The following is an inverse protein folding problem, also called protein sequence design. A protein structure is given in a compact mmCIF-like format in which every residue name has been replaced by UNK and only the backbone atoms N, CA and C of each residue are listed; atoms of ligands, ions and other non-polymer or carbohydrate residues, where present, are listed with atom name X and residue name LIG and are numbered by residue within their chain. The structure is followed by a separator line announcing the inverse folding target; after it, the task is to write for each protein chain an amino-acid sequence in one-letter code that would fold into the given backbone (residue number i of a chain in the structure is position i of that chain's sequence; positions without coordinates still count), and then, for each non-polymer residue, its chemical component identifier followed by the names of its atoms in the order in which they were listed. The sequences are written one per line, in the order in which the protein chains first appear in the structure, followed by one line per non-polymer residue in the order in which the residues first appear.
data_IF_857262240009
#
_entry.id   IF_857262240009
#
_cell.length_a   1.000
_cell.length_b   1.000
_cell.length_c   1.000
_cell.angle_alpha   90.00
_cell.angle_beta   90.00
_cell.angle_gamma   90.00
#
_symmetry.space_group_name_H-M   'P 1'
#
loop_
_entity.id
_entity.type
_entity.pdbx_description
1 polymer ?
#
# COMPACT_ATOMS: atom_id res chain seq x y z
N UNK A 1 -16.58 31.37 72.80
CA UNK A 1 -15.79 30.42 73.42
C UNK A 1 -15.32 29.61 72.20
N UNK A 2 -14.06 29.10 72.24
CA UNK A 2 -13.72 28.38 71.01
C UNK A 2 -13.34 26.93 72.57
N UNK A 3 -13.52 25.63 71.83
CA UNK A 3 -11.96 25.08 71.68
C UNK A 3 -11.83 24.60 70.76
N UNK A 4 -10.94 24.17 69.86
CA UNK A 4 -9.92 23.85 69.18
C UNK A 4 -9.69 21.95 69.43
N UNK A 5 -9.81 21.44 67.82
CA UNK A 5 -8.82 20.33 67.95
C UNK A 5 -9.67 19.56 66.63
N UNK A 6 -8.84 18.64 65.56
CA UNK A 6 -8.03 18.93 64.74
C UNK A 6 -7.89 17.37 63.07
N UNK A 7 -8.02 17.66 62.33
CA UNK A 7 -7.76 17.10 61.32
C UNK A 7 -8.84 16.23 60.43
N UNK A 8 -8.96 16.02 59.68
CA UNK A 8 -8.31 15.51 58.16
C UNK A 8 -9.28 16.09 56.85
N UNK A 9 -8.33 16.17 56.07
CA UNK A 9 -8.65 16.72 54.90
C UNK A 9 -8.66 15.17 53.51
N UNK A 10 -9.31 15.33 52.75
CA UNK A 10 -9.41 14.79 50.92
C UNK A 10 -10.42 16.00 50.69
N UNK A 11 -10.17 16.46 49.35
CA UNK A 11 -10.83 17.40 48.64
C UNK A 11 -10.47 16.34 47.23
N UNK A 12 -11.67 16.11 46.49
CA UNK A 12 -11.65 15.40 45.28
C UNK A 12 -11.97 16.78 44.66
N UNK A 13 -11.10 17.64 43.84
CA UNK A 13 -11.46 18.28 42.68
C UNK A 13 -11.15 16.87 41.37
N UNK A 14 -12.16 16.67 40.56
CA UNK A 14 -11.46 16.18 39.61
C UNK A 14 -12.01 17.36 38.31
N UNK A 15 -10.53 17.82 37.74
CA UNK A 15 -10.79 18.27 36.53
C UNK A 15 -10.19 17.38 35.50
N UNK A 16 -11.49 17.70 34.25
CA UNK A 16 -11.06 17.41 33.25
C UNK A 16 -9.66 17.31 32.54
N UNK A 17 -9.05 16.24 32.51
CA UNK A 17 -7.83 16.21 31.26
C UNK A 17 -8.22 15.04 29.98
N UNK A 18 -8.17 15.96 29.12
CA UNK A 18 -8.45 15.33 27.81
C UNK A 18 -7.26 14.49 27.73
N UNK A 19 -6.98 13.48 27.02
CA UNK A 19 -5.83 12.30 26.51
C UNK A 19 -5.28 13.05 25.82
N UNK A 20 -4.57 13.68 25.37
CA UNK A 20 -3.21 14.13 24.42
C UNK A 20 -2.51 12.68 24.53
N UNK A 21 -2.60 11.82 23.10
CA UNK A 21 -1.94 10.71 23.04
C UNK A 21 -0.43 11.23 22.47
N UNK A 22 0.14 11.02 23.44
CA UNK A 22 2.14 10.92 23.38
C UNK A 22 2.30 9.58 22.04
N UNK A 23 2.60 10.56 21.02
CA UNK A 23 2.88 9.57 19.87
C UNK A 23 4.39 9.65 19.87
N UNK A 24 4.93 8.95 21.23
CA UNK A 24 6.37 8.54 20.86
C UNK A 24 7.28 8.48 19.27
N UNK A 25 7.39 9.13 18.88
CA UNK A 25 8.28 8.86 17.50
C UNK A 25 9.34 9.97 17.51
N UNK A 26 10.12 9.06 17.89
CA UNK A 26 12.22 10.15 17.74
C UNK A 26 12.19 11.27 17.00
N UNK A 27 12.12 12.44 17.67
CA UNK A 27 12.76 13.93 16.84
C UNK A 27 14.35 14.00 16.43
N UNK A 28 14.02 14.03 15.33
CA UNK A 28 15.67 13.99 14.58
C UNK A 28 15.45 15.63 14.76
N UNK A 29 15.98 16.49 15.37
CA UNK A 29 16.20 17.44 15.51
C UNK A 29 16.97 18.71 14.68
N UNK A 30 17.09 19.19 13.55
CA UNK A 30 18.15 20.05 13.63
C UNK A 30 18.30 21.87 13.65
N UNK A 31 18.31 22.85 14.70
CA UNK A 31 17.60 23.91 14.94
C UNK A 31 18.52 24.66 16.04
N UNK A 32 18.80 25.78 14.96
CA UNK A 32 19.37 26.71 15.85
C UNK A 32 17.88 27.71 16.63
N UNK A 33 18.23 28.50 17.74
CA UNK A 33 16.86 29.63 18.01
C UNK A 33 17.02 30.56 17.13
N UNK A 34 16.52 30.69 15.95
CA UNK A 34 15.74 32.37 15.50
C UNK A 34 14.25 32.03 14.52
N UNK A 35 13.11 31.96 14.86
CA UNK A 35 11.98 32.00 13.83
C UNK A 35 11.73 33.05 13.33
N UNK A 36 12.74 32.82 12.14
CA UNK A 36 11.69 33.24 10.73
C UNK A 36 11.90 32.13 9.87
N UNK A 37 11.67 31.35 10.07
CA UNK A 37 11.52 29.87 8.77
C UNK A 37 10.17 29.28 8.99
N UNK A 38 9.92 28.90 7.86
CA UNK A 38 8.89 27.93 7.49
C UNK A 38 9.01 26.76 7.27
N UNK A 39 8.77 25.66 8.42
CA UNK A 39 8.49 24.27 8.06
C UNK A 39 7.79 23.85 7.93
N UNK A 40 8.02 22.57 6.89
CA UNK A 40 6.65 21.18 6.24
C UNK A 40 7.34 20.12 7.45
N UNK A 41 5.80 19.80 8.06
CA UNK A 41 5.52 18.40 8.69
C UNK A 41 4.77 17.40 7.51
N UNK A 42 5.73 16.66 7.93
CA UNK A 42 5.54 15.49 6.67
C UNK A 42 5.14 14.55 7.71
N UNK A 43 3.61 14.09 7.94
CA UNK A 43 3.18 12.72 8.65
C UNK A 43 2.90 11.73 7.10
N UNK A 44 3.89 10.86 7.32
CA UNK A 44 3.91 9.48 5.80
C UNK A 44 3.37 8.40 6.21
N UNK A 45 2.40 7.92 5.99
CA UNK A 45 1.69 7.06 6.20
C UNK A 45 1.41 5.94 5.20
N UNK A 46 1.24 4.64 4.96
CA UNK A 46 0.74 3.16 4.19
C UNK A 46 -0.83 3.90 4.27
N UNK A 47 -1.26 3.21 3.34
CA UNK A 47 -2.67 3.09 3.38
C UNK A 47 -3.84 2.52 4.36
N UNK A 48 -3.14 1.64 4.28
CA UNK A 48 -3.72 -0.23 5.29
C UNK A 48 -3.58 0.13 6.55
N UNK A 49 -3.55 1.40 6.96
CA UNK A 49 -3.72 1.42 8.16
C UNK A 49 -5.44 1.54 8.90
N UNK A 50 -5.93 0.66 9.23
CA UNK A 50 -7.26 1.25 10.21
C UNK A 50 -7.51 2.27 11.18
N UNK A 51 -7.95 2.57 11.69
CA UNK A 51 -8.25 4.14 12.84
C UNK A 51 -7.84 3.62 14.39
N UNK A 52 -8.33 2.46 14.66
CA UNK A 52 -7.90 1.63 15.64
C UNK A 52 -6.27 0.77 15.66
N UNK A 53 -5.71 1.10 14.49
CA UNK A 53 -4.71 -0.01 14.68
C UNK A 53 -4.66 -1.85 15.64
N UNK A 54 -6.07 -2.01 14.22
CA UNK A 54 -6.24 -3.50 15.22
C UNK A 54 -5.74 -4.53 13.85
N UNK A 55 -4.80 -4.02 12.91
CA UNK A 55 -4.52 -5.26 11.79
C UNK A 55 -2.98 -4.30 12.00
N UNK A 56 -1.47 -5.74 12.23
CA UNK A 56 -0.26 -5.37 12.32
C UNK A 56 -0.27 -5.57 10.60
N UNK A 57 0.52 -4.42 9.75
CA UNK A 57 0.95 -5.15 8.43
C UNK A 57 2.12 -5.86 8.60
N UNK A 58 2.56 -6.61 7.86
CA UNK A 58 3.84 -7.43 7.84
C UNK A 58 4.92 -6.60 7.79
N UNK A 59 5.77 -7.00 8.11
CA UNK A 59 7.01 -5.51 8.36
C UNK A 59 7.69 -5.84 6.87
N UNK A 60 7.40 -6.23 5.99
CA UNK A 60 7.25 -6.09 4.57
C UNK A 60 6.86 -5.13 3.50
N UNK A 61 5.22 -5.20 4.56
CA UNK A 61 5.10 -4.10 3.70
C UNK A 61 5.00 -2.47 4.74
N UNK A 62 5.80 -3.01 5.58
CA UNK A 62 6.10 -1.69 6.28
C UNK A 62 7.12 -0.68 5.82
N UNK A 63 7.18 0.50 6.02
CA UNK A 63 8.83 1.21 5.81
C UNK A 63 10.01 0.99 6.93
N UNK A 64 11.13 0.76 6.16
CA UNK A 64 12.21 0.40 7.04
C UNK A 64 13.31 1.69 6.30
N UNK A 65 13.02 2.23 5.87
CA UNK A 65 13.45 3.46 5.25
C UNK A 65 12.71 4.91 4.64
N UNK A 66 12.88 5.48 4.64
CA UNK A 66 11.91 6.64 3.69
C UNK A 66 13.24 7.90 2.83
N UNK A 67 12.73 7.99 1.58
CA UNK A 67 13.56 9.62 1.22
C UNK A 67 12.52 10.27 0.57
N UNK A 68 12.65 11.92 1.12
CA UNK A 68 11.89 12.71 0.96
C UNK A 68 12.53 13.58 -0.30
N UNK A 69 12.10 14.13 -1.17
CA UNK A 69 12.36 14.58 -2.41
C UNK A 69 11.99 15.51 -2.80
N UNK A 70 12.24 16.84 -2.19
CA UNK A 70 11.07 18.31 -2.31
C UNK A 70 11.77 19.18 -3.62
N UNK A 71 11.10 19.60 -4.39
CA UNK A 71 11.10 20.15 -5.62
C UNK A 71 10.78 21.77 -5.64
N UNK A 72 11.02 22.97 -6.20
CA UNK A 72 10.83 23.93 -6.04
C UNK A 72 9.50 23.72 -7.30
N UNK A 73 8.61 23.96 -7.65
CA UNK A 73 7.61 23.69 -8.49
C UNK A 73 7.75 24.28 -9.83
N UNK A 74 8.47 25.38 -9.62
CA UNK A 74 8.47 26.52 -10.79
C UNK A 74 9.37 26.53 -11.81
N UNK A 75 10.49 25.64 -11.39
CA UNK A 75 11.57 25.64 -12.31
C UNK A 75 12.13 24.16 -12.25
N UNK A 76 11.40 23.49 -11.18
CA UNK A 76 11.42 21.91 -10.72
C UNK A 76 13.30 21.60 -10.60
N UNK A 77 13.68 22.48 -9.92
CA UNK A 77 15.16 22.15 -8.76
C UNK A 77 14.67 21.64 -7.59
N UNK A 78 15.15 20.83 -7.10
CA UNK A 78 15.65 19.79 -6.33
C UNK A 78 15.84 20.75 -4.85
N UNK A 79 15.37 21.47 -4.26
CA UNK A 79 15.63 21.50 -3.03
C UNK A 79 15.90 21.02 -1.60
N UNK A 80 15.16 19.72 -1.50
CA UNK A 80 15.77 18.72 -0.49
C UNK A 80 15.99 17.47 -1.31
N UNK A 81 16.67 16.58 -0.78
CA UNK A 81 16.75 15.40 -1.03
C UNK A 81 17.40 14.45 -0.02
N UNK A 82 16.59 14.00 0.56
CA UNK A 82 16.69 13.29 2.31
C UNK A 82 16.78 11.81 2.19
N UNK A 83 17.60 11.23 3.07
CA UNK A 83 17.26 9.40 2.98
C UNK A 83 17.08 9.41 4.92
N UNK A 84 16.10 9.06 4.90
CA UNK A 84 16.41 8.39 6.45
C UNK A 84 15.81 7.16 7.00
N UNK A 85 17.24 6.29 7.24
CA UNK A 85 16.96 5.00 8.17
C UNK A 85 16.19 5.05 8.91
N UNK A 86 14.89 3.64 9.33
CA UNK A 86 14.46 3.88 10.46
C UNK A 86 14.55 2.79 11.20
N UNK A 87 14.31 2.99 12.68
CA UNK A 87 14.41 1.83 13.40
C UNK A 87 13.09 0.56 13.58
N UNK A 88 13.73 -0.41 12.83
CA UNK A 88 12.79 -0.89 12.67
C UNK A 88 11.50 -0.50 11.69
N UNK A 89 10.74 -1.40 11.72
CA UNK A 89 9.58 -0.98 10.43
C UNK A 89 8.60 -0.95 10.51
N UNK A 90 8.06 0.22 9.91
CA UNK A 90 6.73 1.51 10.56
C UNK A 90 6.46 1.52 9.54
N UNK A 91 4.86 2.00 10.11
CA UNK A 91 3.97 1.85 8.68
C UNK A 91 3.30 3.49 9.16
N UNK A 92 3.88 4.43 10.16
CA UNK A 92 3.95 5.89 10.06
C UNK A 92 5.64 6.60 10.21
N UNK A 93 5.52 7.82 9.71
CA UNK A 93 6.72 8.34 10.11
C UNK A 93 6.75 9.69 9.77
N UNK A 94 6.76 10.53 11.09
CA UNK A 94 6.92 12.18 11.11
C UNK A 94 8.31 12.54 10.62
N UNK A 95 8.10 13.43 9.67
CA UNK A 95 9.61 14.12 8.96
C UNK A 95 9.33 15.79 9.49
N UNK A 96 10.43 16.40 9.74
CA UNK A 96 10.15 17.62 9.89
C UNK A 96 11.65 18.18 8.61
N UNK A 97 10.96 19.70 7.76
CA UNK A 97 11.96 19.65 6.99
C UNK A 97 11.85 20.86 7.10
N UNK A 98 12.58 22.09 6.61
CA UNK A 98 12.68 23.42 6.56
C UNK A 98 12.55 24.03 5.25
N UNK A 99 11.77 24.58 4.78
CA UNK A 99 11.78 24.85 3.11
C UNK A 99 11.48 26.61 2.68
N UNK A 100 11.67 26.83 1.96
CA UNK A 100 10.99 28.16 1.30
C UNK A 100 9.86 28.60 1.21
N UNK A 101 9.57 29.20 2.14
CA UNK A 101 7.74 29.65 2.11
C UNK A 101 7.35 30.63 0.61
N UNK A 102 6.47 30.51 0.55
CA UNK A 102 5.22 31.30 -0.60
C UNK A 102 5.68 30.85 -1.79
N UNK A 103 5.59 29.85 -2.04
CA UNK A 103 5.86 28.77 -3.41
C UNK A 103 4.98 27.42 -3.24
N UNK A 104 4.79 26.79 -4.70
CA UNK A 104 4.33 25.78 -4.41
C UNK A 104 5.63 24.67 -4.97
N UNK A 105 5.05 23.44 -4.05
CA UNK A 105 6.45 22.48 -4.03
C UNK A 105 5.62 21.34 -4.52
N UNK A 106 6.33 20.43 -5.32
CA UNK A 106 6.59 19.09 -5.72
C UNK A 106 7.35 18.28 -4.33
N UNK A 107 6.45 16.92 -3.90
CA UNK A 107 6.81 16.35 -2.92
C UNK A 107 6.82 14.84 -3.63
N UNK A 108 7.92 14.03 -3.99
CA UNK A 108 8.18 12.96 -3.76
C UNK A 108 8.52 11.95 -2.43
N UNK A 109 8.18 10.77 -2.10
CA UNK A 109 8.08 10.01 -1.28
C UNK A 109 8.49 8.57 -1.59
N UNK A 110 9.57 8.37 -1.10
CA UNK A 110 9.90 7.07 -2.03
C UNK A 110 9.76 6.04 0.24
N UNK A 111 9.52 5.09 0.22
CA UNK A 111 10.30 4.02 0.94
C UNK A 111 10.77 2.63 0.20
N UNK A 112 11.47 2.01 1.46
CA UNK A 112 12.20 0.69 0.74
C UNK A 112 12.97 0.72 -0.50
N UNK A 113 13.75 1.93 -0.59
CA UNK A 113 14.75 2.40 -2.06
C UNK A 113 15.78 1.48 -2.72
N UNK A 114 16.70 0.70 -0.91
CA UNK A 114 17.64 -0.82 -1.43
C UNK A 114 16.59 -1.92 -1.29
N UNK A 115 15.79 -2.15 -1.47
CA UNK A 115 15.43 -3.36 -2.39
C UNK A 115 15.43 -3.10 -3.56
N UNK A 116 15.47 -2.26 -4.58
CA UNK A 116 15.87 -1.72 -5.90
C UNK A 116 17.19 -2.00 -5.65
N UNK A 117 17.54 -3.05 -6.48
CA UNK A 117 19.15 -3.37 -6.87
C UNK A 117 19.67 -3.01 -7.88
N UNK A 118 18.58 -2.78 -9.67
CA UNK A 118 18.63 -2.55 -10.52
C UNK A 118 17.37 -1.70 -11.01
N UNK A 119 17.57 -0.47 -11.69
CA UNK A 119 16.50 0.44 -12.11
C UNK A 119 17.20 0.00 -13.71
N UNK A 120 15.87 0.38 -14.73
CA UNK A 120 16.33 0.84 -16.11
C UNK A 120 15.32 2.05 -16.33
N UNK A 121 15.66 2.75 -17.55
CA UNK A 121 14.51 3.61 -17.98
C UNK A 121 15.46 5.17 -17.76
N UNK A 122 17.00 4.86 -17.24
CA UNK A 122 17.98 5.89 -17.24
C UNK A 122 18.62 6.34 -18.18
N UNK A 123 18.73 7.23 -18.82
CA UNK A 123 19.01 7.76 -19.92
C UNK A 123 21.06 8.10 -20.00
N UNK A 124 21.36 7.67 -18.86
CA UNK A 124 22.65 7.73 -18.32
C UNK A 124 23.47 6.17 -18.68
N UNK A 125 24.54 5.57 -19.81
CA UNK A 125 25.07 4.79 -19.92
C UNK A 125 25.84 4.84 -19.30
N UNK A 126 25.84 4.23 -17.97
CA UNK A 126 26.82 3.04 -17.35
C UNK A 126 26.29 2.07 -16.35
N UNK A 127 26.89 1.23 -16.37
CA UNK A 127 26.01 -0.04 -15.50
C UNK A 127 24.74 0.15 -14.17
N UNK A 128 23.70 -0.75 -14.37
CA UNK A 128 23.28 -1.13 -13.71
C UNK A 128 23.08 -0.40 -12.71
N UNK A 129 22.69 0.58 -12.23
CA UNK A 129 22.39 1.89 -11.03
C UNK A 129 21.88 1.03 -10.04
N UNK A 130 21.82 0.87 -8.73
CA UNK A 130 20.42 0.50 -8.03
C UNK A 130 19.82 1.65 -7.80
N UNK A 131 18.38 1.93 -7.12
CA UNK A 131 17.89 3.31 -7.21
C UNK A 131 18.28 4.05 -6.00
N UNK A 132 19.35 3.37 -5.12
CA UNK A 132 19.68 4.41 -4.05
C UNK A 132 20.61 5.11 -4.74
N UNK A 133 21.38 4.58 -6.02
CA UNK A 133 22.80 5.55 -5.93
C UNK A 133 21.97 6.40 -7.09
N UNK A 134 20.79 6.42 -8.20
CA UNK A 134 20.70 6.81 -8.42
C UNK A 134 19.77 8.48 -7.57
N UNK A 135 19.01 8.35 -6.94
CA UNK A 135 18.66 9.06 -5.90
C UNK A 135 19.74 10.30 -5.07
N UNK A 136 21.18 9.52 -5.28
CA UNK A 136 22.09 10.03 -4.72
C UNK A 136 23.01 11.35 -5.75
N UNK A 137 22.64 10.78 -6.52
CA UNK A 137 23.15 11.37 -8.59
C UNK A 137 22.35 12.65 -8.06
N UNK A 138 21.02 13.27 -7.68
CA UNK A 138 20.38 14.55 -7.53
C UNK A 138 20.70 14.96 -6.04
N UNK A 139 21.47 16.40 -6.39
CA UNK A 139 21.74 17.41 -5.36
C UNK A 139 21.13 18.23 -5.38
N UNK A 140 20.95 19.33 -3.97
CA UNK A 140 20.15 20.47 -4.12
C UNK A 140 20.67 21.20 -5.18
N UNK A 141 19.57 22.31 -6.04
CA UNK A 141 19.65 23.16 -7.04
C UNK A 141 20.15 22.26 -8.04
N UNK A 142 19.81 20.83 -8.33
CA UNK A 142 19.96 20.18 -9.89
C UNK A 142 18.18 20.12 -10.42
N UNK A 143 18.30 20.04 -11.46
CA UNK A 143 17.24 20.03 -12.54
C UNK A 143 17.28 18.76 -13.33
N UNK A 144 15.53 18.96 -13.81
CA UNK A 144 15.59 17.16 -14.33
C UNK A 144 15.45 15.71 -13.20
N UNK A 145 15.22 15.80 -11.89
CA UNK A 145 14.82 14.84 -11.06
C UNK A 145 13.50 14.31 -11.53
N UNK A 146 11.78 14.71 -11.56
CA UNK A 146 10.92 14.78 -12.03
C UNK A 146 10.77 14.02 -13.52
N UNK A 147 11.97 14.57 -14.04
CA UNK A 147 11.48 13.78 -15.43
C UNK A 147 12.80 12.26 -15.14
N UNK A 148 13.36 12.26 -15.19
CA UNK A 148 13.76 10.98 -14.59
C UNK A 148 13.30 9.93 -13.78
N UNK A 149 13.05 10.18 -12.64
CA UNK A 149 11.71 9.36 -11.85
C UNK A 149 11.26 8.70 -12.43
N UNK A 150 9.98 9.63 -12.98
CA UNK A 150 9.01 9.01 -13.70
C UNK A 150 9.12 8.32 -15.06
N UNK A 151 10.17 7.90 -15.58
CA UNK A 151 10.84 7.08 -16.51
C UNK A 151 11.39 5.86 -16.15
N UNK A 152 11.67 5.59 -14.64
CA UNK A 152 12.57 4.68 -14.26
C UNK A 152 11.40 3.42 -13.78
N UNK A 153 12.03 2.40 -14.42
CA UNK A 153 11.25 1.19 -14.27
C UNK A 153 12.21 0.00 -13.51
N UNK A 154 11.68 -0.86 -13.10
CA UNK A 154 12.20 -2.18 -12.62
C UNK A 154 11.76 -3.61 -12.52
N UNK A 155 12.28 -4.64 -12.40
CA UNK A 155 11.55 -6.21 -11.93
C UNK A 155 11.65 -5.79 -10.63
N UNK A 156 10.36 -6.12 -9.57
CA UNK A 156 10.47 -6.32 -8.42
C UNK A 156 10.60 -7.38 -7.94
N UNK A 157 11.39 -7.58 -6.66
CA UNK A 157 11.38 -8.80 -6.05
C UNK A 157 10.64 -8.88 -4.29
N UNK A 158 9.70 -9.38 -4.83
CA UNK A 158 8.55 -9.80 -3.56
C UNK A 158 9.64 -11.03 -2.69
N UNK A 159 10.38 -11.47 -2.92
CA UNK A 159 10.45 -13.33 -2.35
C UNK A 159 11.08 -12.77 -0.85
N UNK A 160 10.90 -13.82 -0.07
CA UNK A 160 11.96 -13.91 1.07
C UNK A 160 11.32 -12.77 2.06
N UNK A 161 10.50 -11.98 2.18
CA UNK A 161 9.73 -11.16 2.96
C UNK A 161 10.86 -9.71 2.78
N UNK A 162 11.56 -9.74 1.87
CA UNK A 162 11.86 -8.29 1.02
C UNK A 162 10.95 -7.26 1.24
N UNK A 163 11.55 -6.07 1.82
CA UNK A 163 10.81 -4.65 2.12
C UNK A 163 10.47 -4.35 0.49
N UNK A 164 9.23 -4.13 0.45
CA UNK A 164 8.27 -3.74 -1.12
C UNK A 164 8.60 -1.97 -0.90
N UNK A 165 9.27 -1.69 -2.37
CA UNK A 165 9.35 -0.57 -2.54
C UNK A 165 7.90 0.56 -2.85
N UNK A 166 8.49 1.12 -2.05
CA UNK A 166 7.06 2.71 -2.11
C UNK A 166 7.13 3.84 -3.09
N UNK A 167 6.07 4.39 -3.32
CA UNK A 167 6.14 5.70 -3.84
C UNK A 167 4.92 6.41 -3.82
N UNK A 168 4.95 8.21 -3.58
CA UNK A 168 3.75 8.94 -4.32
C UNK A 168 4.80 10.24 -4.46
N UNK A 169 3.58 11.26 -5.00
CA UNK A 169 3.86 12.38 -5.66
C UNK A 169 2.94 13.36 -4.86
N UNK A 170 3.20 14.47 -4.33
CA UNK A 170 2.05 15.70 -3.71
C UNK A 170 2.55 16.92 -4.36
N UNK A 171 1.37 17.71 -4.81
CA UNK A 171 1.27 19.54 -5.16
C UNK A 171 1.10 20.01 -4.09
N UNK A 172 1.93 20.87 -3.04
CA UNK A 172 1.01 21.55 -2.13
C UNK A 172 1.39 23.28 -2.69
N UNK A 173 0.55 24.05 -2.42
CA UNK A 173 0.25 25.01 -1.87
C UNK A 173 1.39 26.12 -0.67
N UNK A 174 2.71 26.36 -0.38
CA UNK A 174 3.52 26.83 0.66
C UNK A 174 3.24 27.94 0.84
N UNK A 175 2.55 28.32 2.50
CA UNK A 175 2.06 29.47 2.63
C UNK A 175 3.31 30.11 3.28
N UNK A 176 3.06 31.17 2.91
CA UNK A 176 3.76 33.09 3.02
C UNK A 176 4.64 32.67 4.63
N UNK A 177 3.94 32.61 5.50
CA UNK A 177 4.26 32.30 7.02
C UNK A 177 3.68 30.96 7.64
N UNK A 178 4.47 30.73 8.30
CA UNK A 178 4.50 29.74 9.57
C UNK A 178 4.08 28.17 8.77
N UNK A 179 3.54 27.35 9.43
CA UNK A 179 4.07 25.50 9.26
C UNK A 179 3.22 25.30 8.46
N UNK A 180 3.37 24.50 7.45
CA UNK A 180 2.71 23.17 6.31
C UNK A 180 2.24 21.97 7.55
N UNK A 181 1.44 21.82 7.90
CA UNK A 181 1.26 20.08 8.24
C UNK A 181 0.38 19.08 7.31
N UNK A 182 0.74 17.87 7.33
CA UNK A 182 -0.03 17.33 6.25
C UNK A 182 0.19 15.91 6.44
N UNK A 183 -0.72 15.31 6.24
CA UNK A 183 -0.96 13.57 5.86
C UNK A 183 -0.16 12.99 4.29
N UNK A 184 0.71 12.50 4.51
CA UNK A 184 1.08 12.13 2.97
C UNK A 184 1.14 10.76 3.06
N UNK A 185 0.11 9.69 2.47
CA UNK A 185 -0.02 8.35 1.92
C UNK A 185 1.34 8.38 0.59
N UNK A 186 1.64 7.39 1.05
CA UNK A 186 2.78 6.31 0.43
C UNK A 186 1.96 4.92 0.13
N UNK A 187 2.20 4.64 -1.47
CA UNK A 187 1.68 3.01 -1.33
C UNK A 187 2.99 1.87 -2.21
N UNK A 188 2.30 0.90 -1.76
CA UNK A 188 2.96 -0.66 -2.52
C UNK A 188 3.21 0.05 -4.06
N UNK A 189 4.53 -0.44 -4.44
CA UNK A 189 4.99 -0.76 -5.63
C UNK A 189 4.86 -2.17 -6.32
N UNK A 190 3.12 -2.51 -5.51
CA UNK A 190 3.11 -4.25 -5.74
C UNK A 190 1.11 -4.27 -5.66
N UNK A 191 0.64 -5.34 -6.03
CA UNK A 191 -0.64 -5.58 -5.88
C UNK A 191 -0.13 -6.59 -4.83
N UNK A 192 -1.08 -7.10 -4.00
CA UNK A 192 -1.35 -7.93 -3.02
C UNK A 192 -2.71 -9.10 -3.00
N UNK A 193 -2.32 -10.13 -3.31
CA UNK A 193 -3.13 -11.34 -3.16
C UNK A 193 -3.10 -12.14 -1.60
N UNK A 194 -4.61 -12.47 -1.09
CA UNK A 194 -4.93 -12.56 0.54
C UNK A 194 -5.62 -14.18 0.03
N UNK A 195 -5.35 -15.22 -0.66
CA UNK A 195 -5.86 -16.37 -0.56
C UNK A 195 -6.68 -16.56 0.97
N UNK A 196 -7.69 -16.91 0.69
CA UNK A 196 -8.90 -17.56 2.28
C UNK A 196 -9.33 -18.68 1.80
N UNK A 197 -8.08 -19.80 1.98
CA UNK A 197 -8.69 -21.51 1.89
C UNK A 197 -9.88 -21.82 3.00
N UNK A 198 -10.89 -22.31 2.56
CA UNK A 198 -12.34 -22.84 3.07
C UNK A 198 -12.47 -24.35 2.26
N UNK A 199 -11.88 -25.71 3.25
CA UNK A 199 -11.63 -26.84 2.73
C UNK A 199 -12.94 -27.59 3.59
N UNK A 200 -14.34 -28.03 2.14
CA UNK A 200 -15.45 -28.55 2.82
C UNK A 200 -15.39 -30.10 2.05
N UNK A 201 -13.79 -30.27 1.60
CA UNK A 201 -13.70 -31.47 1.43
C UNK A 201 -13.92 -32.57 2.07
N UNK A 202 -13.81 -33.62 2.03
CA UNK A 202 -13.89 -35.49 3.04
C UNK A 202 -12.15 -35.13 3.39
N UNK A 203 -11.54 -34.96 3.02
CA UNK A 203 -10.30 -35.20 3.29
C UNK A 203 -9.21 -33.78 2.98
N UNK A 204 -7.92 -33.61 3.67
CA UNK A 204 -7.29 -32.29 3.62
C UNK A 204 -6.55 -32.42 2.21
N UNK A 205 -6.29 -31.04 1.47
CA UNK A 205 -5.06 -31.37 0.44
C UNK A 205 -4.36 -30.28 0.18
N UNK A 206 -3.12 -30.61 -0.46
CA UNK A 206 -2.19 -29.62 -0.46
C UNK A 206 -2.30 -28.59 -1.90
N UNK A 207 -1.84 -27.48 -1.58
CA UNK A 207 -1.62 -26.34 -2.26
C UNK A 207 -0.83 -26.47 -2.87
N UNK A 208 -0.40 -26.17 -4.11
CA UNK A 208 0.87 -26.57 -4.43
C UNK A 208 1.25 -25.37 -6.06
N UNK A 209 0.67 -25.07 -5.79
CA UNK A 209 0.84 -23.90 -6.89
C UNK A 209 -0.72 -22.68 -6.87
N UNK A 210 -0.20 -21.49 -7.35
CA UNK A 210 -1.27 -20.38 -7.62
C UNK A 210 -0.31 -19.39 -8.67
N UNK A 211 -1.16 -19.27 -9.69
CA UNK A 211 -0.38 -18.10 -10.35
C UNK A 211 -1.26 -17.44 -11.36
N UNK A 212 -1.47 -16.83 -11.31
CA UNK A 212 -2.48 -14.90 -11.88
C UNK A 212 -1.79 -14.72 -13.56
N UNK A 213 -2.95 -14.55 -14.45
CA UNK A 213 -1.88 -14.40 -15.99
C UNK A 213 -2.02 -13.32 -15.85
N UNK A 214 -1.15 -12.70 -16.99
CA UNK A 214 -0.93 -11.59 -17.95
C UNK A 214 -0.85 -11.00 -16.93
N UNK A 215 0.13 -11.05 -15.94
CA UNK A 215 0.92 -9.84 -15.32
C UNK A 215 2.50 -9.46 -16.04
N UNK A 216 2.20 -8.35 -16.04
CA UNK A 216 3.71 -7.68 -16.30
C UNK A 216 4.69 -7.79 -15.12
N UNK A 217 6.38 -7.97 -15.95
CA UNK A 217 7.61 -8.33 -15.29
C UNK A 217 8.22 -7.40 -14.79
N UNK A 218 7.62 -6.37 -14.99
CA UNK A 218 8.16 -4.68 -14.52
C UNK A 218 7.06 -3.84 -14.14
N UNK A 219 7.36 -2.74 -13.10
CA UNK A 219 7.00 -1.91 -12.39
C UNK A 219 7.30 -0.54 -12.95
N UNK A 220 6.68 1.07 -13.26
CA UNK A 220 7.23 2.08 -12.78
C UNK A 220 7.35 2.23 -11.17
N UNK A 221 8.64 3.19 -11.33
CA UNK A 221 8.76 3.38 -9.78
C UNK A 221 7.65 4.40 -9.39
N UNK A 222 7.29 5.38 -10.24
CA UNK A 222 6.19 6.80 -10.22
C UNK A 222 4.89 5.58 -10.23
N UNK A 223 3.84 6.01 -9.92
CA UNK A 223 2.30 5.59 -10.73
C UNK A 223 1.87 6.56 -11.61
N UNK A 224 2.13 5.93 -12.82
CA UNK A 224 1.83 6.64 -14.49
C UNK A 224 0.29 6.53 -14.40
N UNK A 225 -0.48 7.14 -13.78
CA UNK A 225 -2.00 7.41 -13.94
C UNK A 225 -2.18 8.60 -14.78
N UNK A 226 -2.94 8.52 -15.35
CA UNK A 226 -3.08 9.71 -16.49
C UNK A 226 -4.15 11.21 -15.83
N UNK A 227 -5.23 10.86 -15.86
CA UNK A 227 -5.98 11.70 -14.54
C UNK A 227 -5.40 11.61 -13.48
N UNK A 228 -4.77 12.86 -12.61
CA UNK A 228 -4.79 12.73 -11.17
C UNK A 228 -5.57 12.26 -10.34
N UNK A 229 -6.97 12.70 -11.17
CA UNK A 229 -8.13 12.76 -9.53
C UNK A 229 -8.85 11.81 -9.77
N UNK A 230 -9.92 11.30 -9.26
CA UNK A 230 -10.74 10.44 -8.96
C UNK A 230 -12.31 11.41 -8.61
N UNK A 231 -13.42 10.82 -9.16
CA UNK A 231 -14.15 11.51 -8.61
C UNK A 231 -14.79 10.39 -7.03
N UNK A 232 -15.49 11.16 -6.19
CA UNK A 232 -16.06 10.33 -4.83
C UNK A 232 -17.67 10.76 -4.95
N UNK A 233 -18.01 10.10 -4.42
CA UNK A 233 -19.32 10.24 -4.05
C UNK A 233 -20.00 9.91 -2.85
N UNK A 234 -19.78 11.23 -1.64
CA UNK A 234 -20.08 11.20 -0.43
C UNK A 234 -21.10 10.64 -0.07
N UNK A 235 -21.58 10.55 1.49
CA UNK A 235 -23.00 9.88 1.81
C UNK A 235 -24.16 11.12 2.02
N UNK A 236 -24.04 12.36 1.47
CA UNK A 236 -25.14 13.11 1.14
C UNK A 236 -25.06 13.09 0.19
N UNK A 237 -24.49 12.59 -1.34
CA UNK A 237 -24.91 12.67 -2.82
C UNK A 237 -23.72 13.26 -3.43
N UNK A 238 -23.07 14.71 -2.58
CA UNK A 238 -21.95 15.22 -3.13
C UNK A 238 -21.05 14.68 -3.65
N UNK A 239 -20.62 15.01 -4.89
CA UNK A 239 -19.26 14.36 -5.78
C UNK A 239 -18.09 14.98 -5.44
N UNK A 240 -17.17 14.53 -4.60
CA UNK A 240 -16.02 15.24 -4.45
C UNK A 240 -14.84 15.02 -5.47
N UNK A 241 -14.03 15.74 -5.94
CA UNK A 241 -12.93 15.09 -6.77
C UNK A 241 -11.59 15.42 -5.71
N UNK A 242 -10.91 14.20 -5.15
CA UNK A 242 -10.08 13.23 -5.12
C UNK A 242 -8.82 12.98 -5.16
N UNK A 243 -7.57 13.78 -5.15
CA UNK A 243 -6.25 13.15 -5.94
C UNK A 243 -6.44 11.13 -5.82
N UNK A 244 -6.22 10.57 -6.66
CA UNK A 244 -6.27 9.57 -6.95
C UNK A 244 -5.55 8.35 -5.15
N UNK A 245 -4.40 8.60 -5.05
CA UNK A 245 -4.35 8.60 -3.34
C UNK A 245 -5.28 8.73 -2.55
N UNK A 246 -5.77 9.58 -2.27
CA UNK A 246 -6.52 10.09 -1.09
C UNK A 246 -7.87 9.31 -1.31
N UNK A 247 -8.30 9.27 -2.72
CA UNK A 247 -9.76 8.56 -3.27
C UNK A 247 -9.10 6.65 -2.85
N UNK A 248 -8.04 6.59 -3.20
CA UNK A 248 -7.50 5.13 -2.51
C UNK A 248 -7.58 4.94 -1.37
N UNK A 249 -7.39 5.84 -0.42
CA UNK A 249 -7.08 5.57 1.07
C UNK A 249 -8.88 5.43 1.33
N UNK A 250 -9.42 6.17 0.81
CA UNK A 250 -11.17 6.32 1.07
C UNK A 250 -11.83 5.16 0.99
N UNK A 251 -11.71 4.53 -0.28
CA UNK A 251 -11.67 3.80 -0.78
C UNK A 251 -11.65 2.12 -0.09
N UNK A 252 -10.33 1.71 0.29
CA UNK A 252 -9.64 1.18 1.32
C UNK A 252 -10.46 0.91 2.64
N UNK A 253 -11.03 2.48 3.21
CA UNK A 253 -11.31 2.25 4.52
C UNK A 253 -12.50 1.78 4.73
N UNK A 254 -13.53 2.19 2.96
CA UNK A 254 -14.81 1.39 2.89
C UNK A 254 -14.64 0.09 2.90
N UNK A 255 -13.93 -0.25 2.27
CA UNK A 255 -13.56 -1.99 1.58
C UNK A 255 -13.99 -2.29 3.60
N UNK A 256 -12.41 -1.94 4.08
CA UNK A 256 -12.49 -2.47 5.17
C UNK A 256 -13.54 -2.70 6.13
N UNK A 257 -14.41 -1.87 6.46
CA UNK A 257 -15.61 -1.19 7.16
C UNK A 257 -16.75 -2.22 6.97
N UNK A 258 -16.74 -2.83 5.41
CA UNK A 258 -17.56 -4.60 5.12
C UNK A 258 -17.10 -4.62 3.93
N UNK A 259 -15.90 -5.67 4.38
CA UNK A 259 -15.30 -6.68 4.03
C UNK A 259 -15.05 -7.85 3.00
N UNK A 260 -17.02 -8.30 3.73
CA UNK A 260 -17.43 -8.78 2.58
C UNK A 260 -18.55 -8.49 1.45
N UNK A 261 -18.43 -7.14 0.94
CA UNK A 261 -18.79 -6.23 0.00
C UNK A 261 -17.86 -6.51 -1.10
N UNK A 262 -18.59 -7.52 -2.15
CA UNK A 262 -17.69 -7.57 -3.77
C UNK A 262 -18.05 -6.55 -4.37
N UNK A 263 -18.88 -5.62 -4.19
CA UNK A 263 -19.74 -4.74 -5.13
C UNK A 263 -19.04 -3.15 -5.01
N UNK A 264 -18.74 -2.88 -4.05
CA UNK A 264 -17.88 -1.80 -3.64
C UNK A 264 -16.84 -1.31 -4.40
N UNK A 265 -16.13 -1.99 -5.17
CA UNK A 265 -15.27 -1.33 -6.21
C UNK A 265 -16.38 -0.67 -7.61
N UNK A 266 -17.02 -1.93 -7.81
CA UNK A 266 -17.70 -1.33 -8.85
C UNK A 266 -18.42 -0.32 -8.68
N UNK A 267 -19.09 0.00 -7.52
CA UNK A 267 -19.76 1.54 -7.08
C UNK A 267 -18.78 2.58 -6.74
N UNK A 268 -17.44 2.39 -5.90
CA UNK A 268 -16.85 3.60 -6.68
C UNK A 268 -16.00 3.76 -7.65
N UNK A 269 -15.73 2.58 -8.32
CA UNK A 269 -14.63 2.78 -9.32
C UNK A 269 -13.78 2.36 -9.53
N UNK A 270 -12.69 2.54 -10.33
CA UNK A 270 -11.72 1.41 -10.52
C UNK A 270 -10.81 2.40 -11.30
N UNK A 271 -9.50 2.55 -10.69
CA UNK A 271 -8.42 2.71 -11.60
C UNK A 271 -7.81 2.26 -12.40
N UNK A 272 -8.10 3.03 -13.86
CA UNK A 272 -7.95 1.74 -14.66
C UNK A 272 -7.28 2.70 -16.10
N UNK A 273 -6.69 4.35 -16.09
CA UNK A 273 -6.17 5.15 -16.59
C UNK A 273 -4.69 5.00 -16.29
N UNK A 274 -4.23 4.17 -16.43
CA UNK A 274 -2.24 4.26 -15.90
C UNK A 274 -1.35 3.04 -17.16
N UNK A 275 0.04 3.66 -17.15
CA UNK A 275 0.49 3.13 -18.02
C UNK A 275 1.44 1.98 -17.22
N UNK A 276 1.91 1.03 -17.85
CA UNK A 276 2.92 0.04 -17.24
C UNK A 276 4.26 0.23 -18.45
N UNK A 277 5.32 0.02 -17.98
CA UNK A 277 6.11 -0.50 -18.66
C UNK A 277 6.23 -0.24 -20.10
N UNK A 278 6.43 0.13 -21.47
CA UNK A 278 6.21 -0.41 -22.68
C UNK A 278 6.95 -1.80 -23.19
N UNK A 279 8.39 -1.81 -22.46
CA UNK A 279 9.03 -2.84 -22.51
C UNK A 279 8.49 -3.96 -21.98
N UNK A 280 7.31 -4.44 -20.79
CA UNK A 280 7.24 -4.97 -19.86
C UNK A 280 6.39 -6.42 -20.79
N UNK A 281 6.44 -8.09 -20.58
CA UNK A 281 6.05 -8.60 -21.16
C UNK A 281 4.97 -9.01 -20.24
N UNK A 282 3.79 -9.28 -20.43
CA UNK A 282 2.47 -9.92 -19.63
C UNK A 282 2.92 -11.09 -19.61
N UNK A 283 3.32 -11.94 -18.32
CA UNK A 283 3.43 -13.60 -18.48
C UNK A 283 2.49 -14.01 -16.81
N UNK A 284 1.77 -15.00 -17.11
CA UNK A 284 1.59 -15.86 -15.85
C UNK A 284 2.89 -16.05 -14.59
N UNK A 285 2.38 -15.08 -13.92
CA UNK A 285 3.10 -15.00 -12.47
C UNK A 285 2.63 -15.95 -11.56
N UNK A 286 2.58 -16.23 -10.47
CA UNK A 286 2.73 -16.71 -8.74
C UNK A 286 3.79 -17.64 -8.34
N UNK A 287 3.63 -18.60 -7.61
CA UNK A 287 3.82 -18.95 -6.77
C UNK A 287 3.87 -20.84 -7.06
N UNK A 288 4.84 -21.70 -6.94
CA UNK A 288 5.01 -23.03 -7.50
C UNK A 288 5.40 -23.89 -6.22
N UNK A 289 5.24 -25.02 -6.06
CA UNK A 289 6.07 -25.78 -5.66
C UNK A 289 5.62 -25.24 -3.71
N UNK A 290 4.45 -24.41 -3.70
CA UNK A 290 3.68 -24.07 -2.53
C UNK A 290 3.93 -24.79 -1.48
N UNK A 291 3.34 -26.53 -1.30
CA UNK A 291 3.20 -27.17 -0.31
C UNK A 291 2.28 -26.64 0.82
N UNK A 292 1.39 -25.92 0.79
CA UNK A 292 0.47 -25.29 1.73
C UNK A 292 -0.47 -26.42 1.60
N UNK A 293 -0.55 -27.08 3.66
CA UNK A 293 -1.23 -27.86 3.70
C UNK A 293 -2.81 -26.76 4.26
N UNK A 294 -3.83 -27.66 3.49
CA UNK A 294 -5.16 -27.26 3.62
C UNK A 294 -5.90 -28.17 4.12
N UNK A 295 -6.47 -28.10 5.57
CA UNK A 295 -6.58 -29.29 6.21
C UNK A 295 -8.41 -29.37 5.98
N UNK A 296 -8.72 -30.36 6.29
CA UNK A 296 -10.26 -30.26 6.15
C UNK A 296 -10.88 -29.34 7.23
N UNK A 297 -12.36 -28.55 7.03
CA UNK A 297 -12.71 -27.74 8.00
C UNK A 297 -13.54 -28.76 8.61
N UNK A 298 -13.64 -27.92 10.23
CA UNK A 298 -14.25 -28.77 11.12
C UNK A 298 -15.36 -28.11 11.63
N UNK A 299 -15.74 -27.10 10.88
CA UNK A 299 -17.32 -26.44 10.98
C UNK A 299 -17.92 -26.54 9.58
N UNK A 300 -19.11 -26.45 9.27
CA UNK A 300 -19.81 -26.56 8.17
C UNK A 300 -20.31 -24.98 7.90
N UNK A 301 -19.62 -23.56 8.84
CA UNK A 301 -20.59 -22.78 8.43
C UNK A 301 -19.16 -21.93 7.50
N UNK A 302 -19.46 -21.63 6.03
CA UNK A 302 -18.68 -20.57 5.50
C UNK A 302 -18.78 -19.56 5.67
N UNK A 303 -18.66 -19.10 6.68
CA UNK A 303 -18.56 -17.74 7.15
C UNK A 303 -17.98 -17.38 8.25
N UNK A 304 -17.75 -18.49 9.13
CA UNK A 304 -17.24 -18.37 10.24
C UNK A 304 -15.16 -18.38 9.72
N UNK A 305 -14.03 -17.93 10.35
CA UNK A 305 -12.92 -17.79 10.15
C UNK A 305 -11.96 -19.06 10.34
N UNK A 306 -12.30 -19.99 9.37
CA UNK A 306 -11.21 -21.00 9.66
C UNK A 306 -11.16 -21.22 8.10
N UNK A 307 -9.87 -20.44 7.87
CA UNK A 307 -9.10 -20.92 7.05
C UNK A 307 -7.28 -20.87 6.76
N UNK A 308 -6.92 -21.09 5.98
CA UNK A 308 -5.22 -21.48 5.31
C UNK A 308 -5.17 -20.26 4.95
N UNK A 309 -4.12 -19.26 5.50
CA UNK A 309 -4.20 -17.71 4.83
C UNK A 309 -2.78 -18.05 3.69
N UNK A 310 -2.78 -17.65 2.73
CA UNK A 310 -1.82 -17.82 1.60
C UNK A 310 -1.47 -16.14 0.90
N UNK A 311 -0.61 -15.29 1.08
CA UNK A 311 -0.55 -14.01 0.72
C UNK A 311 0.62 -14.29 -0.08
N UNK A 312 0.39 -13.40 -1.48
CA UNK A 312 1.62 -12.68 -2.11
C UNK A 312 1.63 -11.70 -2.84
N UNK A 313 2.56 -11.41 -3.87
CA UNK A 313 2.56 -10.17 -4.37
C UNK A 313 2.75 -10.17 -5.67
N UNK A 314 2.48 -8.99 -6.33
CA UNK A 314 2.27 -9.25 -8.16
C UNK A 314 2.64 -7.90 -8.37
N UNK A 315 3.48 -7.74 -9.72
CA UNK A 315 3.29 -6.14 -10.20
C UNK A 315 2.15 -5.60 -10.87
N UNK A 316 2.09 -4.09 -10.87
CA UNK A 316 0.75 -3.59 -11.33
C UNK A 316 1.17 -3.86 -12.89
N UNK A 317 -0.30 -4.13 -13.74
CA UNK A 317 -0.39 -5.07 -14.17
C UNK A 317 -1.31 -4.20 -15.21
N UNK A 318 -1.86 -4.41 -16.50
CA UNK A 318 -2.85 -3.94 -17.53
C UNK A 318 -2.83 -5.48 -19.03
N UNK A 319 -4.11 -6.38 -18.27
CA UNK A 319 -5.13 -6.92 -19.21
C UNK A 319 -6.37 -6.48 -19.93
N UNK A 320 -6.07 -5.65 -21.24
CA UNK A 320 -7.38 -4.79 -21.41
C UNK A 320 -8.93 -6.25 -22.00
N UNK A 321 -9.66 -5.86 -21.78
CA UNK A 321 -10.77 -7.14 -22.19
C UNK A 321 -10.66 -6.76 -23.88
N UNK A 322 -10.92 -5.47 -24.03
CA UNK A 322 -10.77 -4.79 -25.69
C UNK A 322 -9.57 -4.26 -25.85
N UNK A 323 -8.41 -5.15 -26.28
CA UNK A 323 -7.47 -4.77 -26.54
C UNK A 323 -7.16 -3.50 -27.62
N UNK A 324 -8.15 -3.14 -28.16
CA UNK A 324 -7.78 -1.89 -28.96
C UNK A 324 -8.16 -0.42 -28.57
N UNK A 325 -8.37 -0.41 -27.05
CA UNK A 325 -8.99 0.13 -26.02
C UNK A 325 -7.31 0.99 -25.61
N UNK A 326 -6.89 2.30 -25.13
CA UNK A 326 -5.86 2.66 -24.55
C UNK A 326 -5.65 2.37 -22.52
N UNK A 327 -7.09 2.37 -22.52
CA UNK A 327 -7.41 2.36 -20.80
C UNK A 327 -9.12 1.96 -21.33
N UNK A 328 -9.13 0.98 -20.11
CA UNK A 328 -10.54 0.40 -20.21
C UNK A 328 -10.64 -0.95 -18.66
N UNK A 329 -11.59 -1.38 -19.14
CA UNK A 329 -11.89 -2.49 -17.90
C UNK A 329 -10.52 -3.91 -18.30
N UNK A 330 -10.21 -5.00 -17.48
CA UNK A 330 -8.76 -5.46 -17.19
C UNK A 330 -9.37 -7.22 -17.29
N UNK A 331 -8.86 -7.90 -17.58
CA UNK A 331 -9.16 -9.09 -17.14
C UNK A 331 -8.26 -9.76 -16.30
N UNK A 332 -8.55 -10.93 -15.52
CA UNK A 332 -7.38 -11.61 -15.51
C UNK A 332 -7.83 -13.04 -14.73
N UNK A 333 -7.28 -14.67 -14.94
CA UNK A 333 -7.43 -15.72 -14.25
C UNK A 333 -6.05 -16.31 -13.53
N UNK A 334 -6.95 -16.91 -12.32
CA UNK A 334 -6.54 -17.59 -11.40
C UNK A 334 -6.24 -19.29 -11.80
N UNK A 335 -4.82 -19.92 -12.12
CA UNK A 335 -4.22 -21.42 -12.36
C UNK A 335 -4.05 -21.97 -10.66
N UNK A 336 -4.54 -22.61 -10.04
CA UNK A 336 -4.74 -23.42 -9.03
C UNK A 336 -3.99 -24.91 -8.97
N UNK A 337 -2.65 -24.83 -8.47
CA UNK A 337 -2.78 -26.16 -8.56
C UNK A 337 -2.75 -26.90 -7.04
N UNK A 338 -3.39 -28.37 -6.90
CA UNK A 338 -3.79 -28.86 -5.99
C UNK A 338 -3.29 -30.90 -6.14
N UNK A 339 -2.98 -31.02 -4.51
CA UNK A 339 -2.50 -32.17 -4.62
C UNK A 339 -3.74 -33.24 -3.96
N UNK A 340 -4.31 -34.03 -3.95
CA UNK A 340 -5.54 -34.70 -2.29
C UNK A 340 -4.49 -35.23 -2.25
N UNK A 341 -5.51 -36.09 -1.40
CA UNK A 341 -4.82 -37.65 -0.50
C UNK A 341 -4.45 -38.63 -1.10
N UNK A 342 -5.14 -38.60 -2.43
CA UNK A 342 -4.83 -40.22 -3.36
C UNK A 342 -3.33 -39.89 -4.10
N UNK A 343 -2.60 -38.46 -3.75
CA UNK A 343 -1.73 -38.39 -4.74
C UNK A 343 -2.26 -37.92 -5.84
N UNK A 344 -3.23 -37.63 -6.05
CA UNK A 344 -3.62 -36.86 -7.58
C UNK A 344 -3.99 -35.50 -7.91
N UNK A 345 -3.05 -35.04 -8.67
CA UNK A 345 -2.71 -34.03 -9.12
C UNK A 345 -3.89 -33.01 -9.70
N UNK A 346 -4.57 -31.97 -10.03
CA UNK A 346 -5.01 -31.47 -10.19
C UNK A 346 -5.07 -30.29 -10.66
N UNK A 347 -5.57 -29.37 -11.54
CA UNK A 347 -4.91 -27.90 -11.85
C UNK A 347 -6.37 -27.42 -12.42
N UNK A 348 -7.02 -26.09 -11.74
CA UNK A 348 -7.78 -25.63 -12.09
C UNK A 348 -7.80 -23.93 -12.62
N UNK A 349 -8.27 -23.45 -13.23
CA UNK A 349 -8.57 -22.15 -13.87
C UNK A 349 -9.95 -21.40 -13.74
N UNK A 350 -9.69 -20.32 -13.18
CA UNK A 350 -11.05 -19.57 -12.75
C UNK A 350 -10.81 -17.75 -12.93
N UNK A 351 -11.65 -17.45 -13.31
CA UNK A 351 -11.57 -15.73 -14.10
C UNK A 351 -11.80 -15.20 -12.68
N UNK A 352 -11.42 -13.93 -13.06
CA UNK A 352 -11.25 -13.32 -11.74
C UNK A 352 -12.64 -11.93 -11.85
N UNK A 353 -13.56 -12.56 -12.04
CA UNK A 353 -14.76 -11.92 -12.91
C UNK A 353 -15.30 -9.89 -11.67
N UNK A 354 -14.59 -10.09 -10.91
CA UNK A 354 -15.22 -8.99 -9.65
C UNK A 354 -13.58 -7.97 -10.18
N UNK A 355 -12.18 -8.47 -10.36
CA UNK A 355 -11.07 -7.65 -10.57
C UNK A 355 -11.05 -7.04 -11.48
N UNK A 356 -11.58 -5.70 -11.75
CA UNK A 356 -11.45 -5.10 -13.26
C UNK A 356 -10.16 -3.86 -13.71
N UNK A 357 -8.79 -3.69 -12.41
CA UNK A 357 -7.86 -3.35 -13.15
C UNK A 357 -6.99 -4.00 -11.69
N UNK A 358 -5.43 -4.14 -12.28
CA UNK A 358 -4.65 -4.27 -11.41
C UNK A 358 -3.26 -3.09 -11.43
N UNK A 359 -3.95 -2.00 -10.59
CA UNK A 359 -3.11 -0.62 -10.17
C UNK A 359 -2.41 -1.35 -8.89
N UNK A 360 -1.38 -0.04 -8.77
CA UNK A 360 -0.81 -0.84 -7.78
C UNK A 360 -1.54 -0.42 -6.30
N UNK A 361 -0.90 -1.29 -5.30
CA UNK A 361 -1.46 -1.18 -3.93
C UNK A 361 -2.53 -1.43 -3.69
N UNK A 362 -3.28 -2.37 -4.93
CA UNK A 362 -4.60 -2.67 -5.09
C UNK A 362 -4.35 -4.11 -3.75
N UNK A 363 -5.26 -4.30 -2.85
CA UNK A 363 -5.37 -5.72 -2.39
C UNK A 363 -6.81 -6.32 -3.07
N UNK A 364 -6.28 -7.84 -2.93
CA UNK A 364 -7.45 -8.65 -3.42
C UNK A 364 -7.58 -9.76 -2.69
N UNK A 365 -8.48 -9.67 -1.96
CA UNK A 365 -9.26 -11.09 -1.07
C UNK A 365 -9.63 -11.94 -2.26
N UNK A 366 -9.02 -12.97 -1.99
CA UNK A 366 -9.39 -13.98 -2.79
C UNK A 366 -9.94 -15.54 -2.17
N UNK A 367 -11.35 -15.88 -2.18
CA UNK A 367 -11.96 -16.90 -1.11
C UNK A 367 -12.11 -18.08 -2.15
N UNK A 368 -10.92 -18.95 -1.74
CA UNK A 368 -10.96 -20.65 -2.35
C UNK A 368 -11.33 -21.45 -1.40
N UNK A 369 -13.16 -21.83 -2.17
CA UNK A 369 -13.93 -22.53 -1.30
C UNK A 369 -13.69 -24.41 -2.03
N UNK A 370 -13.48 -25.24 -1.44
CA UNK A 370 -12.84 -26.42 -1.64
C UNK A 370 -14.42 -27.45 -1.54
N UNK A 371 -14.70 -28.12 -2.41
CA UNK A 371 -15.71 -29.07 -2.23
C UNK A 371 -15.28 -30.50 -2.71
N UNK A 372 -15.62 -31.72 -2.34
CA UNK A 372 -15.21 -33.06 -3.33
C UNK A 372 -15.17 -32.58 -4.48
N UNK A 373 -16.30 -32.05 -4.93
CA UNK A 373 -16.52 -32.15 -6.67
C UNK A 373 -16.55 -30.66 -7.61
N UNK A 374 -16.28 -29.40 -6.57
CA UNK A 374 -16.04 -28.26 -6.79
C UNK A 374 -15.29 -27.45 -6.29
N UNK A 375 -14.29 -26.62 -7.07
CA UNK A 375 -13.82 -25.20 -6.26
C UNK A 375 -15.13 -24.16 -7.17
N UNK A 376 -14.94 -23.31 -5.68
CA UNK A 376 -15.38 -21.92 -5.91
C UNK A 376 -14.41 -20.95 -6.02
N UNK A 377 -14.16 -19.81 -6.77
CA UNK A 377 -13.27 -18.64 -5.97
C UNK A 377 -14.37 -17.03 -6.46
N UNK A 378 -14.07 -16.47 -5.33
CA UNK A 378 -14.33 -15.00 -5.47
C UNK A 378 -13.43 -14.07 -5.48
N UNK A 379 -13.59 -13.04 -5.60
CA UNK A 379 -12.49 -12.22 -5.63
C UNK A 379 -12.86 -10.62 -5.10
N UNK A 380 -12.65 -10.33 -3.69
CA UNK A 380 -12.51 -8.92 -2.99
C UNK A 380 -11.83 -8.09 -3.37
N UNK A 381 -12.06 -6.60 -3.65
CA UNK A 381 -11.00 -5.61 -4.42
C UNK A 381 -10.75 -4.79 -3.28
N UNK A 382 -9.96 -4.13 -2.83
CA UNK A 382 -9.64 -2.80 -2.03
C UNK A 382 -9.26 -3.62 -0.39
N UNK A 383 -9.99 -4.89 -0.47
CA UNK A 383 -10.13 -5.73 1.58
C UNK A 383 -8.78 -6.13 1.77
N UNK A 384 -9.27 -5.82 3.15
CA UNK A 384 -7.65 -6.89 3.85
C UNK A 384 -8.48 -8.19 4.67
N UNK A 385 -7.94 -8.84 4.75
CA UNK A 385 -8.36 -10.27 5.78
C UNK A 385 -7.87 -9.38 7.14
N UNK A 386 -8.61 -9.10 7.66
CA UNK A 386 -8.57 -8.65 9.42
C UNK A 386 -8.50 -10.10 10.10
N UNK A 387 -7.13 -10.28 10.75
CA UNK A 387 -7.11 -11.49 11.80
C UNK A 387 -7.46 -11.47 12.93
N UNK A 388 -8.51 -11.50 13.41
CA UNK A 388 -9.13 -11.41 14.51
C UNK A 388 -8.05 -12.55 15.50
N UNK A 389 -7.14 -12.37 16.44
CA UNK A 389 -6.21 -13.53 17.51
C UNK A 389 -7.65 -13.52 18.05
N UNK A 390 -7.38 -14.88 17.91
CA UNK A 390 -8.65 -16.10 18.69
C UNK A 390 -7.89 -16.32 19.97
N UNK A 391 -7.33 -15.33 21.14
CA UNK A 391 -7.28 -15.75 22.39
C UNK A 391 -7.46 -17.21 22.86
N UNK A 392 -6.82 -17.81 23.08
CA UNK A 392 -7.41 -18.97 23.54
C UNK A 392 -8.19 -19.44 24.70
N UNK A 393 -9.43 -19.98 24.92
CA UNK A 393 -10.29 -20.02 25.86
C UNK A 393 -9.39 -20.76 26.74
#
# INVERSE_FOLDING_TARGET
MKPSIIHSIVVCLAAFTLPFMVACSSREESLPDNVTEAALYLNIATIEQTRANTVELPDNEKMKSVRVVILHAADGTVEHNRHFSLEGAQAQKTILLKVRPNEKKKIFLFANEESVSTIEGVTVESENQTLTAFFNCYTEGMSGFEAAVNNLYFAPDYSNGNPIPMSSIYKIDFPEKGNFDGTFYIVRIATKFTCRFKNFRSDAVTVNSISVSDIANDSYLMAHKQNPTMKFTEEDNSISELFWIDWLKKVSDESQEHPEDKTLADKRGWIMDYDIPESAVQVPTGQTNLKLSVPKANNTDVNQEQGTLYTFYLPESKDLIEPTETYGEQRYKMTLGLTDEHDEQKSFNFAFDNLKALFRNTNAVIDIIMYDRKVVVDVIPYSEVVLEPEFGL
#
